data_IF_440326500774
#
_entry.id   IF_440326500774
#
_cell.length_a   1.000
_cell.length_b   1.000
_cell.length_c   1.000
_cell.angle_alpha   90.00
_cell.angle_beta   90.00
_cell.angle_gamma   90.00
#
_symmetry.space_group_name_H-M   'P 1'
#
loop_
_entity.id
_entity.type
_entity.pdbx_description
1 polymer ?
#
# COMPACT_ATOMS: atom_id res chain seq x y z
N UNK A 1 2.81 20.61 -21.02
CA UNK A 1 3.58 20.02 -19.45
C UNK A 1 2.32 18.91 -19.17
N UNK A 2 3.26 18.05 -18.63
CA UNK A 2 2.72 16.68 -18.04
C UNK A 2 1.28 17.52 -17.53
N UNK A 3 0.01 16.66 -18.03
CA UNK A 3 -0.99 17.40 -16.43
C UNK A 3 -0.60 16.86 -15.48
N UNK A 4 -1.34 17.77 -14.38
CA UNK A 4 -1.29 17.98 -12.91
C UNK A 4 -1.74 16.79 -12.63
N UNK A 5 -0.74 15.56 -11.53
CA UNK A 5 -1.26 13.79 -11.22
C UNK A 5 -1.41 14.15 -9.88
N UNK A 6 -2.76 13.35 -9.32
CA UNK A 6 -2.86 13.68 -8.14
C UNK A 6 -2.75 12.34 -7.50
N UNK A 7 -1.98 11.92 -6.78
CA UNK A 7 -1.97 10.36 -5.93
C UNK A 7 -1.93 10.38 -4.40
N UNK A 8 -2.73 9.59 -3.89
CA UNK A 8 -2.95 9.07 -2.68
C UNK A 8 -2.28 7.84 -1.78
N UNK A 9 -1.55 7.92 -0.58
CA UNK A 9 -0.76 7.22 -0.28
C UNK A 9 -1.62 7.41 1.31
N UNK A 10 -1.82 5.96 1.16
CA UNK A 10 -2.28 6.06 2.91
C UNK A 10 -1.46 4.98 3.53
N UNK A 11 -1.34 5.39 4.87
CA UNK A 11 -0.04 4.36 5.53
C UNK A 11 1.29 5.43 5.35
N UNK A 12 1.24 6.61 5.50
CA UNK A 12 2.31 7.80 5.05
C UNK A 12 2.88 8.36 6.28
N UNK A 13 2.49 8.07 7.31
CA UNK A 13 3.51 8.61 8.58
C UNK A 13 5.02 8.26 8.57
N UNK A 14 5.57 6.98 8.12
CA UNK A 14 6.46 6.52 8.61
C UNK A 14 7.16 5.64 7.28
N UNK A 15 8.56 5.01 7.12
CA UNK A 15 9.07 3.64 6.63
C UNK A 15 8.54 3.83 4.80
N UNK A 16 8.29 2.57 4.48
CA UNK A 16 7.83 2.83 2.87
C UNK A 16 6.75 4.00 2.54
N UNK A 17 5.71 4.22 2.98
CA UNK A 17 4.66 5.15 2.60
C UNK A 17 4.99 7.05 3.47
N UNK A 18 5.93 6.63 3.94
CA UNK A 18 6.91 8.39 3.73
C UNK A 18 7.54 8.60 2.69
N UNK A 19 8.41 7.55 2.36
CA UNK A 19 8.95 7.18 1.30
C UNK A 19 8.54 7.86 -0.21
N UNK A 20 7.08 7.07 -0.38
CA UNK A 20 6.69 7.32 -1.43
C UNK A 20 6.24 8.90 -1.17
N UNK A 21 5.50 9.30 -0.19
CA UNK A 21 4.89 11.00 -0.05
C UNK A 21 6.47 11.83 -0.84
N UNK A 22 7.74 11.45 -0.49
CA UNK A 22 8.38 12.16 -0.31
C UNK A 22 8.80 12.27 -2.42
N UNK A 23 9.17 11.02 -2.72
CA UNK A 23 9.54 10.57 -4.00
C UNK A 23 8.40 11.34 -5.40
N UNK A 24 6.98 11.08 -4.89
CA UNK A 24 6.15 11.53 -5.76
C UNK A 24 6.38 13.01 -5.38
N UNK A 25 6.59 13.79 -4.27
CA UNK A 25 6.97 15.12 -4.29
C UNK A 25 8.20 15.91 -5.26
N UNK A 26 9.23 15.07 -5.03
CA UNK A 26 10.42 14.99 -5.99
C UNK A 26 9.99 14.77 -7.53
N UNK A 27 9.54 14.21 -7.84
CA UNK A 27 9.19 13.92 -9.30
C UNK A 27 8.47 14.86 -10.56
N UNK A 28 7.85 15.58 -10.07
CA UNK A 28 7.20 16.44 -10.57
C UNK A 28 6.59 17.55 -10.07
N UNK A 29 6.59 19.08 -9.98
CA UNK A 29 6.67 20.34 -9.67
C UNK A 29 4.82 20.56 -9.45
N UNK A 30 4.28 20.07 -10.38
CA UNK A 30 3.17 20.11 -10.21
C UNK A 30 2.36 18.65 -10.08
N UNK A 31 2.64 18.09 -9.35
CA UNK A 31 1.92 16.80 -8.43
C UNK A 31 1.25 16.97 -7.44
N UNK A 32 0.30 17.10 -7.09
CA UNK A 32 -0.49 16.55 -5.43
C UNK A 32 -0.45 15.31 -5.05
N UNK A 33 -0.34 15.57 -3.66
CA UNK A 33 -0.60 14.39 -2.81
C UNK A 33 -0.99 14.32 -1.97
N UNK A 34 -1.76 13.25 -1.61
CA UNK A 34 -2.24 13.14 -0.53
C UNK A 34 -2.06 12.38 0.21
N UNK A 35 -1.83 12.00 1.41
CA UNK A 35 -1.32 11.11 2.45
C UNK A 35 -2.16 11.00 3.85
N UNK A 36 -2.36 10.06 4.03
CA UNK A 36 -3.20 9.25 5.25
C UNK A 36 -2.26 8.69 6.05
N UNK A 37 -2.46 9.00 7.50
CA UNK A 37 -2.20 8.37 8.83
C UNK A 37 -3.27 8.52 9.76
N UNK A 38 -3.51 7.39 10.78
CA UNK A 38 -4.12 7.65 11.78
C UNK A 38 -4.37 8.64 12.53
N UNK A 39 -2.81 8.98 13.15
CA UNK A 39 -2.16 10.63 13.99
C UNK A 39 -1.68 11.31 12.88
N UNK A 40 -2.29 12.10 12.65
CA UNK A 40 -1.54 12.86 11.71
C UNK A 40 -0.61 14.31 12.38
N UNK A 41 -0.99 14.60 13.67
CA UNK A 41 -0.80 15.49 14.29
C UNK A 41 0.56 14.73 15.20
N UNK A 42 0.85 13.57 15.35
CA UNK A 42 1.75 13.20 15.47
C UNK A 42 3.11 12.68 14.72
N UNK A 43 3.37 12.53 13.16
CA UNK A 43 3.76 12.14 12.31
C UNK A 43 4.71 13.72 11.64
N UNK A 44 5.60 13.65 12.65
CA UNK A 44 6.37 14.62 12.57
C UNK A 44 7.42 15.08 11.17
N UNK A 45 7.58 13.82 10.47
CA UNK A 45 8.46 13.54 9.06
C UNK A 45 7.79 13.94 8.13
N UNK A 46 6.32 13.39 8.49
CA UNK A 46 5.39 13.76 7.26
C UNK A 46 4.75 15.46 7.52
N UNK A 47 4.72 15.80 8.76
CA UNK A 47 4.42 17.36 8.69
C UNK A 47 5.28 18.24 8.20
N UNK A 48 6.80 18.03 8.77
CA UNK A 48 7.84 18.16 7.88
C UNK A 48 8.17 18.48 6.15
N UNK A 49 7.45 17.33 5.28
CA UNK A 49 7.22 17.20 4.48
C UNK A 49 6.54 18.72 3.60
N UNK A 50 5.39 18.45 4.46
CA UNK A 50 4.13 19.46 4.37
C UNK A 50 4.76 20.74 4.05
N UNK A 51 5.54 20.99 5.20
CA UNK A 51 6.21 22.33 5.33
C UNK A 51 6.27 22.78 3.88
N UNK A 52 7.04 22.11 3.66
CA UNK A 52 8.35 21.74 2.70
C UNK A 52 7.60 22.15 0.97
N UNK A 53 6.48 21.89 1.20
CA UNK A 53 5.48 20.95 0.08
C UNK A 53 5.38 22.27 -1.02
N UNK A 54 5.20 23.56 -0.56
CA UNK A 54 4.63 24.50 -0.94
C UNK A 54 2.85 24.21 -1.43
N UNK A 55 2.54 23.68 -0.53
CA UNK A 55 0.60 23.46 -0.55
C UNK A 55 0.74 22.22 -1.16
N UNK A 56 1.32 21.54 -2.43
CA UNK A 56 1.12 20.28 -2.99
C UNK A 56 0.95 19.20 -2.11
N UNK A 57 1.19 18.92 -0.99
CA UNK A 57 0.90 17.99 0.24
C UNK A 57 -0.10 18.12 1.46
N UNK A 58 -1.06 17.46 1.24
CA UNK A 58 -2.73 17.52 2.03
C UNK A 58 -2.10 16.27 2.90
N UNK A 59 -2.71 16.14 4.45
CA UNK A 59 -2.52 15.08 5.62
C UNK A 59 -3.76 14.81 6.00
N UNK A 60 -4.56 13.39 5.67
CA UNK A 60 -5.54 13.47 5.71
C UNK A 60 -5.76 12.49 7.25
N UNK A 61 -6.15 12.55 8.27
CA UNK A 61 -7.06 11.48 8.84
C UNK A 61 -7.88 9.92 8.62
N UNK A 62 -6.96 8.86 8.46
CA UNK A 62 -6.93 7.73 8.26
C UNK A 62 -7.25 6.39 9.23
N UNK A 63 -7.68 5.83 9.47
CA UNK A 63 -7.32 4.08 10.06
C UNK A 63 -8.14 3.13 8.94
N UNK A 64 -7.15 2.53 8.61
CA UNK A 64 -7.46 1.07 7.70
C UNK A 64 -8.92 0.51 8.55
N UNK A 65 -8.89 0.20 9.66
CA UNK A 65 -9.67 -0.91 10.60
C UNK A 65 -10.69 0.50 11.22
N UNK A 66 -11.07 1.70 10.37
CA UNK A 66 -12.21 2.54 10.86
C UNK A 66 -12.54 2.94 9.40
N UNK A 67 -13.25 2.49 9.23
CA UNK A 67 -14.52 2.68 8.09
C UNK A 67 -14.38 3.82 7.66
N UNK A 68 -14.93 4.61 8.69
CA UNK A 68 -16.07 5.64 8.86
C UNK A 68 -14.89 6.86 8.61
N UNK A 69 -13.24 6.32 9.39
CA UNK A 69 -12.22 7.29 8.94
C UNK A 69 -11.76 7.35 7.18
N UNK A 70 -11.98 6.41 6.78
CA UNK A 70 -12.00 5.99 5.17
C UNK A 70 -12.44 6.88 4.71
N UNK A 71 -13.98 6.58 5.00
CA UNK A 71 -15.24 7.44 4.36
C UNK A 71 -15.37 8.82 4.37
N UNK A 72 -14.62 9.36 5.48
CA UNK A 72 -14.54 10.88 5.51
C UNK A 72 -13.18 11.62 5.14
N UNK A 73 -12.37 10.33 4.54
CA UNK A 73 -10.91 10.72 4.03
C UNK A 73 -11.43 10.63 2.22
N UNK A 74 -12.44 9.78 1.74
CA UNK A 74 -12.41 9.52 0.56
C UNK A 74 -13.75 11.27 0.52
N UNK A 75 -14.00 11.22 1.11
CA UNK A 75 -15.03 12.60 0.37
C UNK A 75 -14.39 13.91 0.50
N UNK A 76 -13.63 13.97 1.61
CA UNK A 76 -12.39 15.46 1.36
C UNK A 76 -11.57 15.41 -0.09
N UNK A 77 -11.30 14.34 -0.69
CA UNK A 77 -10.54 13.95 -1.65
C UNK A 77 -11.55 14.63 -2.53
N UNK A 78 -12.38 14.34 -2.44
CA UNK A 78 -14.28 14.22 -3.89
C UNK A 78 -14.36 15.76 -3.40
N UNK A 79 -14.38 16.73 -2.98
CA UNK A 79 -15.16 17.88 -2.71
C UNK A 79 -13.65 18.96 -3.43
N UNK A 80 -13.19 18.16 -4.04
CA UNK A 80 -11.64 19.06 -4.13
C UNK A 80 -11.59 18.56 -5.82
N UNK A 81 -12.48 17.94 -5.97
CA UNK A 81 -12.69 17.55 -7.80
C UNK A 81 -11.24 16.99 -8.27
N UNK A 82 -10.97 15.93 -7.43
CA UNK A 82 -9.35 15.50 -7.57
C UNK A 82 -9.92 13.93 -8.57
N UNK A 83 -9.17 13.95 -9.33
CA UNK A 83 -9.28 13.00 -10.28
C UNK A 83 -7.67 12.24 -10.09
N UNK A 84 -7.64 10.93 -9.15
CA UNK A 84 -6.68 10.34 -8.54
C UNK A 84 -5.99 9.80 -9.73
N UNK A 85 -4.73 9.91 -10.12
CA UNK A 85 -3.81 9.04 -10.90
C UNK A 85 -3.50 7.73 -10.25
N UNK A 86 -3.54 7.91 -9.05
CA UNK A 86 -2.41 6.85 -8.15
C UNK A 86 -3.03 6.83 -6.77
N UNK A 87 -3.03 5.23 -6.73
CA UNK A 87 -3.81 5.11 -4.57
C UNK A 87 -2.36 4.16 -4.51
N UNK A 88 -1.82 4.50 -3.49
CA UNK A 88 -1.07 3.26 -2.96
C UNK A 88 -1.38 2.93 -1.17
N UNK A 89 -2.42 1.72 -0.80
CA UNK A 89 -1.80 1.02 -0.12
C UNK A 89 -0.68 0.45 0.77
N UNK A 90 -0.30 0.87 2.23
CA UNK A 90 1.09 0.60 1.77
C UNK A 90 1.16 0.26 4.05
N UNK A 91 -0.39 0.65 4.56
CA UNK A 91 -0.27 0.51 6.38
C UNK A 91 -0.22 -1.61 6.38
N UNK A 92 0.15 -1.80 6.96
CA UNK A 92 0.73 -3.09 7.43
C UNK A 92 1.10 -3.43 8.66
N UNK A 93 1.12 -4.67 9.31
CA UNK A 93 1.27 -4.99 10.11
C UNK A 93 1.73 -6.63 9.91
N UNK A 94 2.76 -6.97 10.96
CA UNK A 94 3.55 -8.03 11.25
C UNK A 94 3.61 -8.38 12.45
N UNK A 95 3.57 -7.83 13.79
CA UNK A 95 3.79 -7.98 15.04
C UNK A 95 2.77 -6.55 15.95
N UNK A 96 2.74 -6.68 16.78
CA UNK A 96 2.46 -5.43 17.48
C UNK A 96 2.10 -6.17 19.17
N UNK A 97 1.57 -5.41 19.73
CA UNK A 97 1.19 -5.13 21.08
C UNK A 97 0.74 -6.82 21.67
N UNK A 98 1.33 -7.86 22.25
CA UNK A 98 0.43 -9.12 22.59
C UNK A 98 0.37 -10.33 21.56
N UNK A 99 1.04 -9.87 20.33
CA UNK A 99 1.21 -10.94 19.00
C UNK A 99 2.33 -10.51 18.39
N UNK A 100 3.12 -11.69 17.78
CA UNK A 100 4.15 -11.76 16.93
C UNK A 100 3.82 -12.57 15.34
N UNK A 101 4.40 -13.09 14.87
CA UNK A 101 4.48 -13.69 13.62
C UNK A 101 4.37 -15.33 14.02
N UNK A 102 3.45 -16.13 14.38
CA UNK A 102 3.09 -17.71 14.71
C UNK A 102 4.63 -18.77 13.70
N UNK A 103 5.33 -19.04 14.47
CA UNK A 103 5.96 -20.32 14.10
C UNK A 103 5.91 -21.60 14.35
N UNK A 104 4.43 -21.92 14.35
CA UNK A 104 3.81 -23.23 14.74
C UNK A 104 2.63 -22.86 14.82
N UNK A 105 1.46 -23.92 15.24
CA UNK A 105 -0.25 -23.88 14.69
C UNK A 105 -0.32 -23.59 16.44
N UNK A 106 -0.06 -23.98 17.59
CA UNK A 106 -0.28 -24.07 18.78
C UNK A 106 -0.45 -22.41 19.30
N UNK A 107 0.58 -21.63 18.26
CA UNK A 107 0.96 -20.07 18.46
C UNK A 107 -0.17 -19.25 18.01
N UNK A 108 -1.26 -19.73 17.00
CA UNK A 108 -2.18 -18.86 16.32
C UNK A 108 -3.26 -18.93 17.60
N UNK A 109 -3.63 -18.10 17.49
CA UNK A 109 -4.64 -16.65 18.39
C UNK A 109 -5.75 -16.36 17.42
N UNK A 110 -7.40 -16.59 17.97
CA UNK A 110 -7.91 -15.53 16.90
C UNK A 110 -8.20 -13.82 17.47
N UNK A 111 -7.01 -13.35 18.47
CA UNK A 111 -7.06 -12.14 18.34
C UNK A 111 -6.13 -11.45 17.25
N UNK A 112 -4.79 -12.73 17.26
CA UNK A 112 -3.48 -11.93 16.20
C UNK A 112 -4.56 -11.99 14.91
N UNK A 113 -5.21 -12.82 14.56
CA UNK A 113 -5.75 -13.63 13.19
C UNK A 113 -6.24 -12.05 12.57
N UNK A 114 -7.44 -12.00 13.68
CA UNK A 114 -8.39 -10.14 13.58
C UNK A 114 -7.36 -9.40 13.23
N UNK A 115 -6.63 -9.22 14.09
CA UNK A 115 -5.75 -7.90 14.23
C UNK A 115 -4.99 -7.66 13.04
N UNK A 116 -4.24 -9.40 12.32
CA UNK A 116 -3.65 -8.91 11.14
C UNK A 116 -4.29 -9.03 9.75
N UNK A 117 -5.29 -9.85 9.71
CA UNK A 117 -6.49 -9.53 9.01
C UNK A 117 -7.50 -7.95 8.80
N UNK A 118 -7.56 -7.29 9.82
CA UNK A 118 -8.19 -6.21 9.46
C UNK A 118 -7.39 -5.11 8.69
N UNK A 119 -5.91 -4.96 9.25
CA UNK A 119 -5.00 -4.18 9.05
C UNK A 119 -4.44 -4.50 7.20
N UNK A 120 -4.01 -5.40 7.18
CA UNK A 120 -3.57 -6.10 5.87
C UNK A 120 -4.72 -6.59 4.81
N UNK A 121 -5.32 -6.83 5.09
CA UNK A 121 -6.90 -7.63 4.51
C UNK A 121 -7.68 -6.54 3.81
N UNK A 122 -8.68 -6.46 5.04
CA UNK A 122 -9.34 -5.62 4.97
C UNK A 122 -9.60 -4.11 5.06
N UNK A 123 -8.70 -3.41 5.13
CA UNK A 123 -8.21 -2.38 5.33
C UNK A 123 -8.30 -1.70 3.74
N UNK A 124 -7.06 -2.84 3.43
CA UNK A 124 -7.27 -1.89 1.16
C UNK A 124 -8.05 -2.47 0.58
N UNK A 125 -9.32 -3.51 0.90
CA UNK A 125 -10.54 -3.39 0.70
C UNK A 125 -11.15 -2.30 0.72
N UNK A 126 -11.64 -1.95 2.11
CA UNK A 126 -12.24 -0.88 2.41
C UNK A 126 -11.50 0.10 1.44
N UNK A 127 -10.54 0.87 1.54
CA UNK A 127 -10.40 1.89 0.84
C UNK A 127 -10.51 1.76 -0.88
N UNK A 128 -10.46 0.48 -1.65
CA UNK A 128 -10.91 0.36 -2.71
C UNK A 128 -12.58 1.03 -2.80
N UNK A 129 -13.48 -0.07 -1.77
CA UNK A 129 -14.97 0.87 -1.75
C UNK A 129 -15.14 2.14 -1.68
N UNK A 130 -14.30 2.87 -0.90
CA UNK A 130 -14.35 4.20 -0.91
C UNK A 130 -13.59 5.21 -1.68
N UNK A 131 -12.87 4.99 -2.22
CA UNK A 131 -11.70 5.32 -3.05
C UNK A 131 -12.22 5.34 -5.06
N UNK A 132 -12.46 4.04 -5.26
CA UNK A 132 -12.64 4.08 -6.89
C UNK A 132 -13.37 4.40 -7.78
N UNK A 133 -14.11 5.49 -7.12
CA UNK A 133 -14.79 6.28 -7.76
C UNK A 133 -13.86 7.35 -8.69
N UNK A 134 -12.87 7.61 -7.67
CA UNK A 134 -12.41 8.86 -8.07
C UNK A 134 -10.98 7.81 -9.15
N UNK A 135 -10.77 6.61 -9.53
CA UNK A 135 -10.33 6.28 -10.59
C UNK A 135 -11.14 6.05 -12.14
N UNK A 136 -12.18 6.66 -11.76
CA UNK A 136 -13.47 6.62 -12.94
C UNK A 136 -13.41 7.87 -14.00
N UNK A 137 -12.41 8.00 -15.05
CA UNK A 137 -11.60 8.88 -15.46
C UNK A 137 -11.46 8.36 -17.04
N UNK A 138 -10.98 9.07 -18.19
CA UNK A 138 -9.77 8.51 -19.16
C UNK A 138 -9.09 8.35 -19.51
N UNK A 139 -8.03 8.83 -18.21
CA UNK A 139 -6.73 8.76 -17.92
C UNK A 139 -6.42 7.63 -17.38
N UNK A 140 -5.17 7.21 -17.68
CA UNK A 140 -4.74 5.73 -17.02
C UNK A 140 -4.56 6.30 -15.53
N UNK A 141 -5.03 4.71 -14.30
CA UNK A 141 -4.94 5.55 -13.12
C UNK A 141 -4.60 3.90 -12.47
N UNK A 142 -3.32 4.01 -11.19
CA UNK A 142 -3.05 2.73 -10.54
C UNK A 142 -3.86 2.69 -8.98
N UNK A 143 -4.04 1.64 -9.07
CA UNK A 143 -4.98 1.30 -7.76
C UNK A 143 -3.40 0.47 -7.03
N UNK A 144 -2.46 0.64 -6.56
CA UNK A 144 -1.60 -0.36 -5.80
C UNK A 144 -2.03 -0.70 -3.91
N UNK A 145 -1.51 -2.36 -3.88
CA UNK A 145 -1.38 -2.36 -2.31
C UNK A 145 -0.49 -3.31 -2.05
N UNK A 146 0.40 -2.68 -0.84
CA UNK A 146 1.70 -3.08 -0.61
C UNK A 146 1.49 -4.92 -0.16
N UNK A 147 1.60 -6.04 -0.61
CA UNK A 147 1.63 -7.45 -0.56
C UNK A 147 3.33 -8.01 0.04
N UNK A 148 3.18 -8.81 -0.36
CA UNK A 148 4.22 -9.88 0.30
C UNK A 148 4.32 -10.84 -0.65
N UNK A 149 5.57 -11.50 -1.33
CA UNK A 149 6.02 -12.59 -1.65
C UNK A 149 5.28 -14.05 -0.60
N UNK A 150 5.29 -14.00 0.51
CA UNK A 150 5.07 -14.52 1.48
C UNK A 150 3.35 -14.58 2.03
N UNK A 151 2.66 -14.19 0.70
CA UNK A 151 1.45 -14.23 0.77
C UNK A 151 1.32 -15.06 -0.75
N UNK A 152 2.13 -15.65 -1.13
CA UNK A 152 2.08 -16.69 -2.43
C UNK A 152 1.72 -17.74 -1.96
N UNK A 153 0.71 -18.63 -2.35
CA UNK A 153 0.43 -20.09 -1.75
C UNK A 153 1.40 -21.20 -2.51
N UNK A 154 1.60 -20.69 -3.67
CA UNK A 154 2.48 -21.66 -4.82
C UNK A 154 3.85 -21.51 -3.89
N UNK A 155 4.43 -20.46 -3.38
CA UNK A 155 6.21 -19.89 -3.19
C UNK A 155 5.92 -20.55 -1.21
N UNK A 156 4.79 -20.92 -0.97
CA UNK A 156 4.97 -21.15 0.94
C UNK A 156 5.79 -22.24 0.29
N UNK A 157 7.05 -22.68 1.30
CA UNK A 157 7.99 -23.77 1.18
C UNK A 157 8.35 -23.76 2.67
N UNK A 158 8.35 -22.79 3.71
CA UNK A 158 8.64 -22.82 5.09
C UNK A 158 7.52 -22.77 6.22
N UNK A 159 6.44 -22.35 5.69
CA UNK A 159 5.33 -22.55 6.69
C UNK A 159 5.71 -21.03 7.61
N UNK A 160 4.79 -21.86 9.02
CA UNK A 160 4.78 -20.52 9.92
C UNK A 160 4.19 -19.04 9.52
N UNK A 161 3.97 -18.29 10.25
CA UNK A 161 3.51 -17.09 10.23
C UNK A 161 1.74 -16.59 9.65
N UNK A 162 0.99 -17.82 10.17
CA UNK A 162 0.03 -18.02 9.62
C UNK A 162 -0.94 -16.96 9.25
N UNK A 163 -1.42 -15.91 10.43
CA UNK A 163 -1.90 -14.23 10.16
C UNK A 163 -1.41 -13.85 8.92
N UNK A 164 0.16 -14.00 8.84
CA UNK A 164 0.41 -12.85 8.39
C UNK A 164 0.52 -13.46 6.68
N UNK A 165 0.55 -14.75 6.41
CA UNK A 165 0.70 -15.31 4.78
C UNK A 165 -0.90 -15.32 4.88
N UNK A 166 -1.69 -15.55 5.65
CA UNK A 166 -3.44 -15.65 5.63
C UNK A 166 -3.70 -14.35 5.17
N UNK A 167 -3.34 -13.41 5.78
CA UNK A 167 -3.92 -11.69 5.64
C UNK A 167 -3.22 -11.49 4.00
N UNK A 168 -2.20 -11.77 3.78
CA UNK A 168 -1.59 -11.35 2.28
C UNK A 168 -2.02 -11.95 1.28
N UNK A 169 -2.18 -13.48 1.14
CA UNK A 169 -3.05 -14.34 0.55
C UNK A 169 -4.28 -13.77 0.23
N UNK A 170 -5.20 -13.71 0.93
CA UNK A 170 -6.33 -12.81 0.99
C UNK A 170 -6.34 -11.24 0.52
N UNK A 171 -5.03 -10.22 0.85
CA UNK A 171 -5.37 -9.54 -0.26
C UNK A 171 -4.91 -9.52 -1.60
N UNK A 172 -3.96 -10.56 -1.92
CA UNK A 172 -3.80 -10.82 -3.33
C UNK A 172 -5.30 -11.13 -4.09
N UNK A 173 -5.76 -12.03 -3.52
CA UNK A 173 -7.38 -12.47 -4.25
C UNK A 173 -8.45 -11.40 -3.81
N UNK A 174 -8.25 -10.58 -3.23
CA UNK A 174 -9.49 -9.42 -3.23
C UNK A 174 -8.69 -8.36 -4.16
N UNK A 175 -7.36 -8.42 -4.62
CA UNK A 175 -6.59 -7.10 -5.49
C UNK A 175 -6.99 -8.02 -6.87
N UNK A 176 -7.04 -9.18 -6.91
CA UNK A 176 -7.91 -10.22 -8.49
C UNK A 176 -9.53 -10.07 -8.29
N UNK A 177 -9.77 -10.02 -7.57
CA UNK A 177 -11.42 -9.48 -7.85
C UNK A 177 -11.91 -8.14 -8.25
N UNK A 178 -10.95 -7.39 -7.14
CA UNK A 178 -11.44 -5.81 -7.72
C UNK A 178 -10.84 -5.39 -9.06
N UNK A 179 -9.83 -6.19 -9.70
CA UNK A 179 -9.34 -5.84 -11.23
C UNK A 179 -10.50 -6.41 -11.81
N UNK A 180 -11.11 -7.45 -11.59
CA UNK A 180 -11.92 -7.55 -12.40
C UNK A 180 -13.65 -6.67 -12.65
N UNK A 181 -13.72 -6.42 -11.27
CA UNK A 181 -15.14 -5.07 -11.31
C UNK A 181 -14.31 -3.91 -11.88
N UNK A 182 -13.29 -3.36 -11.69
CA UNK A 182 -13.02 -2.26 -11.87
C UNK A 182 -12.60 -2.54 -13.92
N UNK A 183 -12.53 -3.31 -14.25
CA UNK A 183 -12.45 -3.43 -15.39
C UNK A 183 -13.91 -3.39 -16.19
N UNK A 184 -14.66 -3.52 -15.41
CA UNK A 184 -16.15 -3.24 -16.05
C UNK A 184 -16.53 -1.60 -15.94
N UNK A 185 -15.72 -0.58 -15.02
CA UNK A 185 -16.04 0.29 -14.31
C UNK A 185 -15.34 1.49 -14.81
N UNK A 186 -14.26 1.43 -14.99
CA UNK A 186 -13.10 1.98 -14.57
C UNK A 186 -11.96 1.19 -15.69
N UNK A 187 -12.52 1.25 -16.95
CA UNK A 187 -11.42 0.13 -17.84
C UNK A 187 -10.09 0.92 -17.59
N UNK A 188 -9.82 2.00 -17.32
CA UNK A 188 -8.13 2.53 -17.25
C UNK A 188 -7.51 2.83 -16.24
N UNK A 189 -8.30 1.94 -15.10
CA UNK A 189 -7.83 1.76 -14.08
C UNK A 189 -6.53 0.15 -13.73
N UNK A 190 -5.52 0.39 -13.24
CA UNK A 190 -4.51 -1.08 -13.23
C UNK A 190 -4.82 -0.98 -11.85
N UNK A 191 -5.28 -2.66 -11.34
CA UNK A 191 -5.12 -2.63 -9.81
C UNK A 191 -4.08 -3.62 -9.86
N UNK A 192 -3.43 -3.78 -8.83
CA UNK A 192 -1.48 -4.37 -8.37
C UNK A 192 -1.57 -4.36 -6.96
N UNK A 193 -0.79 -5.70 -6.93
CA UNK A 193 -0.11 -6.04 -5.46
C UNK A 193 0.86 -5.82 -5.87
N UNK A 194 1.74 -4.97 -4.67
CA UNK A 194 3.73 -4.67 -4.95
C UNK A 194 4.23 -5.86 -3.73
N UNK A 195 5.41 -6.57 -4.15
CA UNK A 195 6.26 -6.93 -2.82
C UNK A 195 7.51 -6.11 -3.09
N UNK A 196 7.39 -5.09 -1.40
CA UNK A 196 8.60 -4.62 -1.96
C UNK A 196 10.37 -5.46 -1.49
N UNK A 197 10.13 -6.40 -1.33
CA UNK A 197 11.55 -6.84 -0.97
C UNK A 197 11.37 -7.14 0.97
N UNK A 198 12.84 -7.46 1.39
CA UNK A 198 13.09 -7.18 2.80
C UNK A 198 13.85 -5.87 2.75
N UNK A 199 12.75 -5.19 3.59
CA UNK A 199 13.16 -3.21 3.41
C UNK A 199 13.10 -2.83 5.05
N UNK A 200 14.15 -1.82 5.71
CA UNK A 200 14.65 -2.03 6.49
C UNK A 200 13.66 -0.93 7.40
N UNK A 201 12.93 -1.03 7.99
CA UNK A 201 12.12 -0.38 8.13
C UNK A 201 11.64 -1.14 9.85
N UNK A 202 10.59 -0.68 10.76
CA UNK A 202 10.00 -0.78 12.05
C UNK A 202 9.42 -2.05 11.65
N UNK A 203 8.53 -2.55 10.47
CA UNK A 203 8.09 -3.51 10.36
C UNK A 203 8.56 -5.19 10.36
N UNK A 204 9.70 -4.90 9.41
CA UNK A 204 11.34 -5.74 9.64
C UNK A 204 11.92 -6.19 10.35
N UNK A 205 12.29 -4.66 11.14
CA UNK A 205 12.81 -5.04 12.24
C UNK A 205 13.27 -5.87 13.21
N UNK A 206 12.41 -6.54 13.68
CA UNK A 206 12.70 -7.88 14.71
C UNK A 206 13.13 -8.62 13.99
N UNK A 207 13.12 -8.75 12.82
CA UNK A 207 13.23 -10.44 11.54
C UNK A 207 14.20 -10.13 10.88
N UNK A 208 15.01 -9.10 10.86
CA UNK A 208 16.37 -8.47 9.63
C UNK A 208 17.45 -9.94 9.84
N UNK A 209 17.59 -10.30 11.85
CA UNK A 209 18.55 -11.59 11.76
C UNK A 209 18.45 -12.84 10.93
N UNK A 210 19.83 -12.43 10.42
CA UNK A 210 20.23 -13.41 9.32
C UNK A 210 19.10 -13.19 7.90
N UNK A 211 19.01 -12.00 7.48
CA UNK A 211 18.65 -11.20 6.11
C UNK A 211 20.05 -10.94 6.01
N UNK A 212 21.07 -11.41 4.61
CA UNK A 212 21.73 -11.07 3.82
C UNK A 212 21.73 -9.76 3.87
N UNK A 213 23.10 -8.80 3.71
CA UNK A 213 22.93 -7.22 3.98
C UNK A 213 22.30 -7.01 2.24
N UNK A 214 23.06 -7.78 1.26
CA UNK A 214 22.46 -7.21 0.07
C UNK A 214 21.09 -7.55 -0.07
N UNK A 215 20.18 -8.27 0.80
CA UNK A 215 18.70 -8.44 0.44
C UNK A 215 17.91 -7.67 1.62
N UNK A 216 18.81 -6.91 2.19
CA UNK A 216 17.93 -6.35 3.20
C UNK A 216 18.20 -4.72 2.18
N UNK A 217 16.85 -3.72 1.89
CA UNK A 217 17.11 -2.74 0.97
C UNK A 217 16.36 -1.69 2.20
N UNK A 218 16.88 -0.36 1.47
CA UNK A 218 16.79 0.85 2.21
C UNK A 218 15.19 0.62 1.43
N UNK A 219 14.79 2.02 2.41
CA UNK A 219 13.05 2.75 1.65
C UNK A 219 12.78 3.05 0.66
N UNK A 220 14.29 4.16 0.55
CA UNK A 220 14.61 5.11 -0.65
C UNK A 220 14.63 3.84 -1.76
N UNK A 221 15.37 3.40 -2.08
CA UNK A 221 15.77 2.00 -3.27
C UNK A 221 14.28 1.20 -3.42
N UNK A 222 14.31 1.03 -2.12
CA UNK A 222 12.49 0.05 -2.98
C UNK A 222 11.20 0.27 -3.32
N UNK A 223 11.50 2.08 -2.92
CA UNK A 223 10.19 2.51 -2.89
C UNK A 223 10.45 3.13 -4.82
N UNK A 224 12.23 3.65 -5.11
CA UNK A 224 12.20 3.90 -6.65
C UNK A 224 12.30 2.67 -7.21
N UNK A 225 12.40 1.53 -6.99
CA UNK A 225 11.83 0.56 -7.66
C UNK A 225 10.44 0.08 -7.92
N UNK A 226 9.57 0.08 -6.88
CA UNK A 226 8.41 -0.01 -7.05
C UNK A 226 7.58 1.62 -8.00
N UNK A 227 7.84 2.28 -7.18
CA UNK A 227 7.51 3.56 -8.52
C UNK A 227 7.53 3.33 -9.97
N UNK A 228 8.69 2.71 -10.34
CA UNK A 228 9.20 2.24 -11.79
C UNK A 228 8.44 1.02 -12.48
N UNK A 229 7.85 0.32 -11.31
CA UNK A 229 6.79 -0.91 -11.66
C UNK A 229 5.65 -0.24 -11.76
N UNK A 230 5.10 0.87 -10.81
CA UNK A 230 3.83 1.21 -11.41
C UNK A 230 3.82 1.95 -12.66
N UNK A 231 5.00 2.35 -12.87
CA UNK A 231 5.15 3.90 -14.24
C UNK A 231 4.85 2.31 -15.40
N UNK A 232 5.73 1.35 -15.74
CA UNK A 232 5.12 0.55 -16.50
C UNK A 232 3.93 -0.16 -16.69
N UNK A 233 3.37 -0.99 -15.55
CA UNK A 233 1.93 -1.49 -15.67
C UNK A 233 1.19 -1.34 -16.75
N UNK A 234 0.78 -1.95 -17.44
CA UNK A 234 -0.37 -1.70 -18.33
C UNK A 234 -1.96 -2.41 -17.91
N UNK A 235 -3.26 -2.57 -18.49
CA UNK A 235 -4.11 -3.07 -18.50
C UNK A 235 -4.20 -4.60 -18.47
N UNK A 236 -2.96 -5.10 -19.43
CA UNK A 236 -3.04 -6.55 -19.20
C UNK A 236 -2.17 -7.41 -17.83
N UNK A 237 -1.73 -6.46 -17.10
CA UNK A 237 -0.52 -6.38 -15.56
C UNK A 237 -2.08 -6.55 -15.09
N UNK A 238 -3.02 -5.91 -14.98
CA UNK A 238 -4.39 -5.43 -13.92
C UNK A 238 -5.13 -6.89 -13.24
N UNK A 239 -4.58 -7.34 -11.95
CA UNK A 239 -5.10 -8.09 -10.64
C UNK A 239 -3.72 -9.16 -10.69
N UNK A 240 -2.48 -8.96 -11.18
CA UNK A 240 -1.50 -9.47 -10.68
C UNK A 240 -0.66 -8.94 -9.55
N UNK A 241 0.52 -9.61 -8.99
CA UNK A 241 1.49 -9.20 -7.91
C UNK A 241 2.67 -9.48 -8.79
N UNK A 242 3.69 -7.73 -8.31
CA UNK A 242 4.60 -7.86 -8.74
C UNK A 242 5.80 -7.49 -7.80
N UNK A 243 6.97 -8.23 -7.73
CA UNK A 243 8.13 -7.87 -6.81
C UNK A 243 8.59 -6.58 -6.84
N UNK A 244 9.68 -5.84 -6.46
CA UNK A 244 10.37 -4.67 -6.86
C UNK A 244 11.36 -4.66 -7.99
N UNK A 245 11.17 -5.79 -8.71
CA UNK A 245 12.07 -5.54 -9.84
C UNK A 245 11.49 -6.01 -11.47
N UNK A 246 9.81 -5.98 -10.70
CA UNK A 246 8.96 -5.92 -11.76
C UNK A 246 8.24 -7.24 -12.21
N UNK A 247 9.28 -8.33 -11.45
CA UNK A 247 8.85 -10.10 -11.94
C UNK A 247 7.18 -10.11 -10.95
N UNK A 248 6.46 -10.83 -11.78
CA UNK A 248 5.43 -11.59 -11.55
C UNK A 248 5.52 -12.24 -9.87
N UNK A 249 5.10 -12.69 -8.83
CA UNK A 249 5.00 -13.17 -7.80
C UNK A 249 3.60 -14.08 -7.95
N UNK A 250 3.35 -15.49 -8.24
CA UNK A 250 2.69 -16.23 -8.40
C UNK A 250 1.55 -17.01 -7.60
N UNK A 251 0.34 -16.55 -7.31
CA UNK A 251 -0.51 -16.97 -6.08
C UNK A 251 -0.08 -18.40 -5.64
#
# INVERSE_FOLDING_TARGET
>A
MPAATTSFVQGASRGLGLEFVRQLLAVNDGASVFASCRNPENAAELQSLKSQSSGRLRILKLDVSDEKTILEAAKQLEEQDERVSLIINVAGVLHGPGFSPEKKLAQVSSQALRAVFEVNAFGPLLVAKHFHPMLRHDRRSVFASLSARIGSISDNRLGGWYAYRGSKAAQNMFTKTLSIELGRVAPNAVVIGLHPGTVDTGLSEPFQNGVPKEKLFTPEYSVTRLLAVISDVTSTDTGKVFDFRGDEVLP
#
